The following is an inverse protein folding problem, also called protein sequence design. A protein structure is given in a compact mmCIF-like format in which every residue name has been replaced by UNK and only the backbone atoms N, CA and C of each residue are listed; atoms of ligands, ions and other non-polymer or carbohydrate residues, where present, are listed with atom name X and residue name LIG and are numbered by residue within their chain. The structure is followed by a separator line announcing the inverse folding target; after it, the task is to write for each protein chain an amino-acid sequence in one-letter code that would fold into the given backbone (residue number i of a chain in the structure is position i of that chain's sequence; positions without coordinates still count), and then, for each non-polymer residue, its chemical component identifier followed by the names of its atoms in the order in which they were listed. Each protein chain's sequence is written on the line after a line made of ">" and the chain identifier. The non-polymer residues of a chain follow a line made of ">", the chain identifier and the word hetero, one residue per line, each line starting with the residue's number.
data_IF_353080405650
#
_entry.id   IF_353080405650
#
_cell.length_a   1.000
_cell.length_b   1.000
_cell.length_c   1.000
_cell.angle_alpha   90.00
_cell.angle_beta   90.00
_cell.angle_gamma   90.00
#
_symmetry.space_group_name_H-M   'P 1'
#
loop_
_entity.id
_entity.type
_entity.pdbx_description
1 polymer ?
#
# COMPACT_ATOMS: atom_id res chain seq x y z
N UNK A 1 2.90 -48.75 41.21
CA UNK A 1 3.06 -47.81 39.50
C UNK A 1 2.87 -49.11 38.69
N UNK A 2 1.35 -48.42 38.12
CA UNK A 2 0.83 -49.43 36.96
C UNK A 2 2.27 -48.00 35.50
N UNK A 3 2.12 -48.82 34.74
CA UNK A 3 3.13 -48.14 33.57
C UNK A 3 2.42 -46.94 33.16
N UNK A 4 0.93 -47.21 33.36
CA UNK A 4 -0.18 -46.22 32.82
C UNK A 4 -0.48 -44.89 33.29
N UNK A 5 -0.34 -45.34 35.05
CA UNK A 5 0.22 -44.05 35.89
C UNK A 5 1.21 -43.10 35.71
N UNK A 6 2.21 -43.72 35.23
CA UNK A 6 3.61 -43.19 35.11
C UNK A 6 3.27 -41.95 33.84
N UNK A 7 2.11 -42.47 32.68
CA UNK A 7 2.30 -41.75 31.61
C UNK A 7 1.61 -40.92 31.94
N UNK A 8 0.23 -41.30 32.44
CA UNK A 8 -0.70 -40.28 32.68
C UNK A 8 -0.05 -38.97 33.68
N UNK A 9 0.44 -39.21 34.47
CA UNK A 9 1.29 -38.22 35.39
C UNK A 9 2.15 -37.62 34.63
N UNK A 10 2.87 -37.84 33.35
CA UNK A 10 4.27 -37.25 32.95
C UNK A 10 3.42 -36.40 31.85
N UNK A 11 2.22 -37.23 31.09
CA UNK A 11 1.20 -35.82 30.57
C UNK A 11 0.77 -35.01 31.10
N UNK A 12 0.43 -34.90 32.37
CA UNK A 12 -0.16 -33.95 33.20
C UNK A 12 0.62 -33.43 33.99
N UNK A 13 1.91 -33.88 33.86
CA UNK A 13 3.26 -32.83 33.96
C UNK A 13 3.67 -32.18 33.26
N UNK A 14 3.56 -33.06 32.09
CA UNK A 14 4.28 -32.27 30.70
C UNK A 14 3.01 -30.98 30.24
N UNK A 15 1.72 -31.20 30.46
CA UNK A 15 0.47 -30.19 29.90
C UNK A 15 0.52 -29.11 31.04
N UNK A 16 0.68 -29.71 32.39
CA UNK A 16 1.14 -28.21 33.10
C UNK A 16 2.55 -27.29 33.21
N UNK A 17 3.45 -27.99 32.66
CA UNK A 17 4.58 -27.10 32.12
C UNK A 17 4.39 -26.59 31.41
N UNK A 18 3.71 -27.09 30.47
CA UNK A 18 3.32 -26.13 28.83
C UNK A 18 2.02 -24.84 28.76
N UNK A 19 1.57 -25.44 30.29
CA UNK A 19 0.61 -24.38 30.75
C UNK A 19 1.30 -23.09 31.74
N UNK A 20 2.32 -23.85 32.38
CA UNK A 20 3.03 -22.38 33.27
C UNK A 20 4.16 -22.07 32.89
N UNK A 21 4.41 -22.53 31.97
CA UNK A 21 5.56 -21.85 30.91
C UNK A 21 4.56 -20.90 30.36
N UNK A 22 4.56 -19.95 30.94
CA UNK A 22 4.54 -18.53 30.13
C UNK A 22 4.75 -18.51 28.79
N UNK A 23 3.52 -18.69 28.09
CA UNK A 23 3.67 -18.08 26.70
C UNK A 23 3.85 -17.30 26.47
N UNK A 24 5.69 -16.73 26.62
CA UNK A 24 5.94 -15.76 27.32
C UNK A 24 5.94 -14.74 26.78
N UNK A 25 5.18 -13.70 27.18
CA UNK A 25 4.72 -12.36 26.50
C UNK A 25 6.08 -11.43 25.60
N UNK A 26 7.25 -11.66 26.52
CA UNK A 26 8.58 -11.61 25.42
C UNK A 26 8.83 -12.59 24.54
N UNK A 27 8.17 -13.90 23.98
CA UNK A 27 8.49 -15.13 22.76
C UNK A 27 7.02 -14.11 21.58
N UNK A 28 5.88 -13.44 22.47
CA UNK A 28 4.69 -13.08 21.85
C UNK A 28 5.04 -11.77 21.10
N UNK A 29 6.30 -10.80 21.71
CA UNK A 29 6.39 -9.66 21.61
C UNK A 29 7.92 -9.79 20.60
N UNK A 30 8.29 -10.77 20.50
CA UNK A 30 9.54 -10.83 19.52
C UNK A 30 9.27 -11.38 18.27
N UNK A 31 8.03 -12.06 18.32
CA UNK A 31 7.52 -12.77 16.85
C UNK A 31 6.70 -11.42 16.27
N UNK A 32 5.56 -11.06 17.44
CA UNK A 32 5.41 -9.63 16.77
C UNK A 32 6.15 -8.29 16.29
N UNK A 33 7.22 -8.19 17.07
CA UNK A 33 7.89 -7.45 16.58
C UNK A 33 8.77 -7.70 15.44
N UNK A 34 9.40 -9.27 15.18
CA UNK A 34 9.75 -9.43 13.74
C UNK A 34 8.78 -9.38 12.57
N UNK A 35 7.51 -9.46 12.94
CA UNK A 35 6.42 -9.66 11.82
C UNK A 35 5.86 -8.23 11.72
N UNK A 36 5.77 -7.47 12.50
CA UNK A 36 5.69 -5.76 12.49
C UNK A 36 6.98 -4.74 11.70
N UNK A 37 8.46 -5.42 11.58
CA UNK A 37 8.88 -4.92 11.15
C UNK A 37 9.22 -5.24 9.76
N UNK A 38 8.81 -6.34 9.29
CA UNK A 38 8.42 -7.08 8.21
C UNK A 38 7.27 -6.25 6.95
N UNK A 39 6.32 -5.72 8.42
CA UNK A 39 5.55 -5.15 7.95
C UNK A 39 5.55 -3.63 7.53
N UNK A 40 6.65 -2.85 7.77
CA UNK A 40 6.98 -2.15 7.74
C UNK A 40 7.92 -1.85 6.34
N UNK A 41 8.36 -2.94 5.51
CA UNK A 41 8.98 -3.29 3.98
C UNK A 41 8.07 -2.70 3.13
N UNK A 42 6.85 -3.31 2.97
CA UNK A 42 5.57 -2.78 2.74
C UNK A 42 4.82 -1.15 2.62
N UNK A 43 5.29 -1.03 3.64
CA UNK A 43 4.99 0.68 3.66
C UNK A 43 5.91 1.30 2.90
N UNK A 44 7.46 1.05 3.55
CA UNK A 44 8.51 1.74 2.89
C UNK A 44 8.55 1.69 1.43
N UNK A 45 8.46 0.68 0.75
CA UNK A 45 8.58 -0.18 -0.20
C UNK A 45 7.20 1.04 -1.22
N UNK A 46 6.09 0.95 -1.00
CA UNK A 46 4.87 1.83 -1.46
C UNK A 46 5.51 3.51 -1.70
N UNK A 47 5.93 3.86 -0.27
CA UNK A 47 6.50 5.34 -0.15
C UNK A 47 7.77 5.88 -1.41
N UNK A 48 8.44 4.57 -1.77
CA UNK A 48 9.41 5.34 -2.40
C UNK A 48 9.09 4.93 -3.88
N UNK A 49 8.20 3.82 -4.28
CA UNK A 49 7.26 4.05 -5.34
C UNK A 49 6.84 5.17 -5.95
N UNK A 50 6.08 5.48 -4.88
CA UNK A 50 5.28 6.70 -4.87
C UNK A 50 6.25 7.91 -5.39
N UNK A 51 7.38 7.91 -4.78
CA UNK A 51 8.63 9.02 -4.81
C UNK A 51 9.14 8.76 -6.16
N UNK A 52 9.37 7.69 -6.54
CA UNK A 52 9.85 7.32 -8.10
C UNK A 52 8.64 7.55 -9.47
N UNK A 53 7.15 7.62 -8.84
CA UNK A 53 6.35 8.27 -9.65
C UNK A 53 5.87 9.26 -9.69
N UNK A 54 6.76 10.34 -9.10
CA UNK A 54 6.46 11.87 -8.23
C UNK A 54 7.54 12.28 -9.63
N UNK A 55 8.57 11.61 -9.47
CA UNK A 55 9.65 12.02 -10.55
C UNK A 55 9.70 11.74 -11.77
N UNK A 56 8.67 10.75 -11.88
CA UNK A 56 8.63 10.40 -13.54
C UNK A 56 7.29 11.65 -14.15
N UNK A 57 6.32 11.77 -12.87
CA UNK A 57 5.83 13.03 -13.14
C UNK A 57 6.34 14.00 -13.37
N UNK A 58 7.40 14.81 -12.86
CA UNK A 58 7.97 16.04 -12.49
C UNK A 58 8.79 16.30 -13.86
N UNK A 59 9.27 15.09 -14.60
CA UNK A 59 9.87 15.21 -15.51
C UNK A 59 9.45 15.12 -16.72
N UNK A 60 7.69 14.16 -17.35
CA UNK A 60 7.29 13.88 -18.20
C UNK A 60 6.38 15.75 -18.14
N UNK A 61 6.34 16.22 -16.58
CA UNK A 61 5.67 17.81 -16.74
C UNK A 61 6.31 18.63 -17.52
N UNK A 62 7.85 18.73 -17.40
CA UNK A 62 9.20 19.53 -17.71
C UNK A 62 9.06 19.50 -18.94
N UNK A 63 8.94 18.23 -19.30
CA UNK A 63 9.02 17.89 -20.97
C UNK A 63 7.78 18.42 -21.66
N UNK A 64 6.74 18.17 -20.82
CA UNK A 64 5.28 19.00 -21.91
C UNK A 64 5.26 20.27 -21.70
N UNK A 65 6.01 21.21 -20.26
CA UNK A 65 6.15 22.91 -20.58
C UNK A 65 6.78 23.25 -21.83
N UNK A 66 8.16 22.42 -22.00
CA UNK A 66 9.22 22.70 -23.02
C UNK A 66 8.40 22.50 -24.34
N UNK A 67 7.63 21.74 -24.74
CA UNK A 67 6.91 21.16 -25.79
C UNK A 67 5.67 22.58 -26.22
N UNK A 68 5.10 22.64 -25.31
CA UNK A 68 3.40 23.43 -25.13
C UNK A 68 3.87 24.97 -24.99
N UNK A 69 5.29 25.50 -24.97
CA UNK A 69 5.75 26.59 -24.35
C UNK A 69 5.09 27.70 -25.23
N UNK A 70 4.63 27.63 -26.81
CA UNK A 70 3.78 28.25 -27.19
C UNK A 70 2.80 28.86 -27.16
N UNK A 71 1.81 27.50 -26.40
CA UNK A 71 0.24 27.36 -26.39
C UNK A 71 0.07 27.72 -24.92
N UNK A 72 -0.22 29.46 -24.77
CA UNK A 72 -0.71 30.05 -23.42
C UNK A 72 -1.61 28.81 -22.74
N UNK A 73 -2.67 28.48 -23.24
CA UNK A 73 -3.73 27.68 -22.81
C UNK A 73 -3.49 26.39 -21.90
N UNK A 74 -2.14 25.66 -22.55
CA UNK A 74 -2.15 24.57 -21.92
C UNK A 74 -0.81 24.84 -20.67
N UNK A 75 -0.12 26.00 -21.19
CA UNK A 75 0.36 26.34 -19.83
C UNK A 75 0.17 26.77 -18.69
N UNK A 76 -1.03 27.55 -19.00
CA UNK A 76 -2.32 27.56 -17.76
C UNK A 76 -2.36 26.45 -17.00
N UNK A 77 -2.58 25.12 -17.39
CA UNK A 77 -3.11 23.78 -16.90
C UNK A 77 -1.54 23.32 -16.08
N UNK A 78 -0.37 23.35 -16.87
CA UNK A 78 0.70 22.37 -16.62
C UNK A 78 1.31 23.28 -15.51
N UNK A 79 1.50 24.37 -15.07
CA UNK A 79 2.53 25.20 -14.48
C UNK A 79 1.62 24.90 -13.22
N UNK A 80 0.48 25.24 -12.93
CA UNK A 80 -0.49 24.73 -11.89
C UNK A 80 -0.06 22.96 -11.18
N UNK A 81 -0.01 22.37 -12.03
CA UNK A 81 -0.07 20.73 -11.80
C UNK A 81 1.67 20.22 -11.93
N UNK A 82 2.67 21.27 -12.17
CA UNK A 82 3.53 21.21 -11.95
C UNK A 82 3.91 21.61 -10.14
N UNK A 83 3.39 22.61 -9.43
CA UNK A 83 3.60 23.23 -8.70
C UNK A 83 2.51 21.67 -7.90
N UNK A 84 1.15 21.78 -7.82
CA UNK A 84 0.42 20.99 -7.27
C UNK A 84 1.81 19.27 -7.18
N UNK A 85 2.14 19.23 -8.05
CA UNK A 85 3.29 17.89 -8.24
C UNK A 85 4.33 17.72 -7.19
N UNK A 86 5.03 18.54 -7.29
CA UNK A 86 6.07 19.51 -6.07
C UNK A 86 5.97 19.09 -5.08
N UNK A 87 4.37 19.79 -4.56
CA UNK A 87 3.67 19.56 -3.18
C UNK A 87 3.46 18.31 -2.99
N UNK A 88 2.92 17.61 -3.89
CA UNK A 88 2.45 16.17 -3.27
C UNK A 88 4.03 15.31 -3.04
N UNK A 89 5.13 16.11 -3.56
CA UNK A 89 6.36 15.02 -3.62
C UNK A 89 7.43 15.36 -2.14
N UNK A 90 6.76 16.21 -1.27
CA UNK A 90 7.59 17.31 -0.02
C UNK A 90 6.44 16.56 0.68
N UNK A 91 5.33 16.70 0.49
CA UNK A 91 4.52 15.95 1.62
C UNK A 91 4.59 14.47 1.50
N UNK A 92 5.09 13.90 0.58
CA UNK A 92 5.43 12.30 0.63
C UNK A 92 6.50 11.93 1.37
N UNK A 93 7.25 12.84 1.45
CA UNK A 93 8.74 13.20 1.79
C UNK A 93 8.61 13.18 3.68
N UNK A 94 7.60 14.10 3.93
CA UNK A 94 7.14 14.05 5.17
C UNK A 94 6.41 13.29 5.93
N UNK A 95 5.98 12.34 4.74
CA UNK A 95 5.20 11.42 5.48
C UNK A 95 5.97 9.85 5.43
N UNK A 96 7.03 9.89 4.85
CA UNK A 96 7.91 8.60 4.93
C UNK A 96 8.89 9.17 5.73
N UNK A 97 9.42 10.33 6.34
CA UNK A 97 10.26 10.62 7.32
C UNK A 97 9.29 10.03 8.79
N UNK A 98 8.22 10.95 8.92
CA UNK A 98 6.84 10.77 10.19
C UNK A 98 7.41 8.86 9.97
N UNK A 99 7.05 8.27 9.11
CA UNK A 99 6.89 6.71 9.62
C UNK A 99 8.27 6.51 9.21
N UNK A 100 9.27 6.34 9.28
CA UNK A 100 10.93 6.30 9.81
C UNK A 100 10.80 6.72 10.87
N UNK A 101 10.25 8.21 11.70
CA UNK A 101 10.36 8.44 12.79
C UNK A 101 9.91 7.04 13.65
N UNK A 102 8.26 7.09 13.74
CA UNK A 102 8.07 5.98 14.36
C UNK A 102 8.63 4.80 14.64
N UNK A 103 9.26 4.02 13.57
CA UNK A 103 9.74 2.55 13.24
C UNK A 103 11.43 2.78 14.40
N UNK A 104 11.93 4.07 14.25
CA UNK A 104 13.23 4.10 14.97
C UNK A 104 13.12 4.52 16.19
N UNK A 105 12.05 4.68 17.21
CA UNK A 105 12.79 4.85 18.77
C UNK A 105 12.02 3.54 18.93
N UNK A 106 12.95 3.52 20.14
CA UNK A 106 12.93 2.19 21.55
C UNK A 106 11.99 2.11 22.28
N UNK A 107 10.50 2.51 21.73
CA UNK A 107 9.37 2.47 22.31
C UNK A 107 8.98 1.06 22.73
N UNK A 108 8.13 1.02 23.70
CA UNK A 108 7.33 -0.57 23.75
C UNK A 108 6.30 -1.28 22.36
N UNK A 109 6.76 -2.24 22.62
CA UNK A 109 5.72 -2.38 20.90
C UNK A 109 4.33 -2.41 20.61
N UNK A 110 3.77 -1.70 21.91
CA UNK A 110 2.41 -1.19 21.89
C UNK A 110 2.40 0.12 21.89
N UNK A 111 2.92 0.79 22.12
CA UNK A 111 3.45 2.34 22.13
C UNK A 111 3.66 2.49 20.32
N UNK A 112 4.40 1.74 19.48
CA UNK A 112 4.85 1.85 18.81
C UNK A 112 3.92 1.23 17.64
N UNK A 113 2.77 0.01 17.87
CA UNK A 113 1.80 -0.20 17.26
C UNK A 113 0.53 1.05 17.20
N UNK A 114 0.48 1.73 18.27
CA UNK A 114 -0.54 2.58 18.43
C UNK A 114 -0.24 3.96 17.67
N UNK A 115 1.25 3.97 17.76
CA UNK A 115 1.57 5.29 16.89
C UNK A 115 1.28 5.07 15.22
N UNK A 116 1.76 3.77 15.01
CA UNK A 116 1.25 3.33 13.60
C UNK A 116 -0.11 3.23 13.04
N UNK A 117 -1.13 2.36 14.26
CA UNK A 117 -2.54 2.85 13.58
C UNK A 117 -2.69 4.17 13.53
N UNK A 118 -2.21 5.75 14.53
CA UNK A 118 -2.81 6.72 14.63
C UNK A 118 -2.35 7.45 13.02
N UNK A 119 -0.62 6.66 12.42
CA UNK A 119 -0.74 6.97 11.25
C UNK A 119 -1.69 6.23 10.18
N UNK A 120 -1.81 5.42 9.71
CA UNK A 120 -2.71 4.90 9.43
C UNK A 120 -4.15 5.68 8.84
N UNK A 121 -4.20 5.97 10.05
CA UNK A 121 -5.78 6.89 10.15
C UNK A 121 -6.23 8.25 9.58
N UNK A 122 -4.64 9.30 9.89
CA UNK A 122 -4.94 10.28 9.02
C UNK A 122 -3.33 10.57 7.88
N UNK A 123 -2.26 10.58 8.26
CA UNK A 123 -1.30 11.00 7.11
C UNK A 123 -1.43 10.14 6.04
N UNK A 124 -1.70 8.91 6.62
CA UNK A 124 -1.33 7.75 5.40
C UNK A 124 -2.81 8.38 4.68
N UNK A 125 -3.75 8.14 4.96
CA UNK A 125 -5.42 8.34 4.47
C UNK A 125 -5.11 9.41 3.20
N UNK A 126 -4.62 10.88 3.54
CA UNK A 126 -4.39 11.61 3.05
C UNK A 126 -3.56 11.47 2.19
N UNK A 127 -2.19 10.82 1.66
CA UNK A 127 -1.62 10.28 1.15
C UNK A 127 -2.10 9.41 0.28
N UNK A 128 -2.78 8.49 0.87
CA UNK A 128 -3.52 7.53 -0.67
C UNK A 128 -4.09 8.07 -1.61
N UNK A 129 -4.77 9.41 -1.40
CA UNK A 129 -5.50 10.19 -2.14
C UNK A 129 -4.89 10.99 -2.92
N UNK A 130 -4.07 11.37 -2.49
CA UNK A 130 -2.64 12.33 -3.36
C UNK A 130 -1.95 11.12 -4.61
N UNK A 131 -1.57 10.40 -3.90
CA UNK A 131 -1.16 9.36 -4.20
C UNK A 131 -2.09 8.61 -5.77
N UNK A 132 -3.68 8.65 -5.58
CA UNK A 132 -3.99 8.32 -6.26
C UNK A 132 -4.42 9.79 -7.27
N UNK A 133 -4.22 10.56 -7.12
CA UNK A 133 -4.51 12.11 -8.10
C UNK A 133 -3.25 12.30 -8.64
N UNK A 134 -2.00 11.87 -8.28
CA UNK A 134 -0.88 12.15 -9.18
C UNK A 134 -0.84 11.13 -10.29
N UNK A 135 -1.39 9.51 -10.02
CA UNK A 135 -1.29 8.66 -11.42
C UNK A 135 -2.06 9.33 -12.14
N UNK A 136 -2.71 9.45 -12.20
CA UNK A 136 -4.30 10.68 -12.78
C UNK A 136 -3.54 11.68 -13.72
N UNK A 137 -2.30 12.28 -12.92
CA UNK A 137 -2.10 13.32 -13.33
C UNK A 137 -0.54 12.63 -13.96
N UNK A 138 -0.06 11.56 -13.86
CA UNK A 138 0.86 10.89 -14.64
C UNK A 138 0.22 10.12 -16.29
N UNK A 139 -0.87 9.87 -16.09
CA UNK A 139 -1.80 9.47 -17.17
C UNK A 139 -1.39 9.98 -18.55
N UNK A 140 -2.35 11.41 -17.99
CA UNK A 140 -2.58 12.79 -18.25
C UNK A 140 -1.57 13.25 -18.80
N UNK A 141 -0.48 13.30 -18.29
CA UNK A 141 1.06 14.06 -19.13
C UNK A 141 1.31 13.20 -20.17
N UNK A 142 1.31 11.85 -19.94
CA UNK A 142 1.67 10.80 -21.14
C UNK A 142 1.09 10.73 -22.16
N UNK A 143 -0.17 10.97 -21.83
CA UNK A 143 -1.41 11.48 -23.08
C UNK A 143 -0.69 12.86 -23.93
N UNK A 144 -0.38 13.79 -23.10
CA UNK A 144 -0.19 15.43 -23.70
C UNK A 144 1.56 15.02 -24.20
N UNK A 145 2.29 14.31 -23.64
CA UNK A 145 3.71 13.96 -24.15
C UNK A 145 3.51 13.35 -25.24
N UNK A 146 2.43 12.35 -26.14
CA UNK A 146 2.11 11.88 -27.85
C UNK A 146 1.78 12.42 -28.27
N UNK A 147 0.75 13.29 -27.84
CA UNK A 147 0.10 14.37 -28.38
C UNK A 147 0.56 15.69 -28.88
N UNK A 148 1.72 15.51 -28.35
CA UNK A 148 3.24 17.04 -28.76
C UNK A 148 4.01 16.04 -29.43
N UNK A 149 4.23 14.69 -29.48
CA UNK A 149 5.01 14.29 -30.49
C UNK A 149 3.93 13.72 -32.34
N UNK A 150 3.13 13.11 -31.68
CA UNK A 150 2.34 12.36 -32.66
C UNK A 150 1.43 12.94 -33.40
N UNK A 151 0.91 14.71 -32.91
CA UNK A 151 -0.30 15.39 -33.43
C UNK A 151 -1.25 15.58 -31.92
N UNK A 152 -2.32 16.41 -31.75
CA UNK A 152 -3.10 15.89 -30.99
C UNK A 152 -4.46 15.14 -31.52
N UNK A 153 -5.01 14.20 -30.84
CA UNK A 153 -5.88 13.94 -31.06
C UNK A 153 -7.10 14.22 -30.82
N UNK A 154 -8.29 14.03 -31.48
CA UNK A 154 -9.17 14.91 -30.76
C UNK A 154 -10.13 14.08 -30.09
N UNK A 155 -10.37 13.97 -28.93
CA UNK A 155 -11.60 13.26 -28.01
C UNK A 155 -12.85 13.56 -28.43
N UNK A 156 -13.52 12.30 -29.20
CA UNK A 156 -14.88 12.61 -30.06
C UNK A 156 -15.76 12.31 -28.48
N UNK A 157 -15.46 11.94 -27.52
CA UNK A 157 -16.68 12.07 -26.66
C UNK A 157 -15.55 12.68 -25.15
N UNK A 158 -16.10 14.03 -24.99
CA UNK A 158 -15.09 14.13 -24.12
C UNK A 158 -16.10 14.11 -22.68
N UNK A 159 -17.21 13.69 -22.42
CA UNK A 159 -17.97 13.20 -21.47
C UNK A 159 -17.43 11.81 -21.36
N UNK A 160 -17.47 10.77 -21.99
CA UNK A 160 -16.70 9.55 -22.08
C UNK A 160 -15.38 9.94 -21.21
N UNK A 161 -14.52 10.19 -21.82
CA UNK A 161 -13.06 10.35 -21.52
C UNK A 161 -13.35 10.75 -20.25
N UNK A 162 -13.97 12.01 -19.57
CA UNK A 162 -14.48 12.28 -17.86
C UNK A 162 -14.38 11.27 -17.15
N UNK A 163 -16.13 10.43 -17.51
CA UNK A 163 -15.93 9.36 -17.01
C UNK A 163 -15.11 8.59 -16.68
N UNK A 164 -14.24 7.97 -17.78
CA UNK A 164 -13.50 6.80 -17.87
C UNK A 164 -12.18 7.18 -16.20
N UNK A 165 -11.67 8.49 -16.88
CA UNK A 165 -10.56 9.31 -15.63
C UNK A 165 -11.24 9.03 -14.40
N UNK A 166 -12.68 9.37 -13.88
CA UNK A 166 -13.10 9.25 -12.83
C UNK A 166 -13.21 7.58 -12.09
N UNK A 167 -13.65 6.60 -13.47
CA UNK A 167 -13.40 5.10 -12.88
C UNK A 167 -11.89 5.06 -12.66
N UNK A 168 -10.95 5.56 -13.77
CA UNK A 168 -9.61 5.29 -13.02
C UNK A 168 -8.87 5.66 -11.78
N UNK A 169 -9.55 6.78 -11.68
CA UNK A 169 -9.23 7.45 -10.24
C UNK A 169 -9.52 6.45 -9.04
N UNK A 170 -11.01 5.77 -8.84
CA UNK A 170 -12.13 5.41 -8.37
C UNK A 170 -11.25 4.10 -8.09
N UNK A 171 -10.84 3.05 -8.88
CA UNK A 171 -10.38 1.66 -9.11
C UNK A 171 -8.48 2.24 -8.35
N UNK A 172 -7.84 2.98 -8.70
CA UNK A 172 -6.41 3.40 -8.44
C UNK A 172 -6.84 3.67 -6.65
N UNK A 173 -7.54 4.49 -6.60
CA UNK A 173 -7.41 4.63 -5.06
C UNK A 173 -8.59 3.27 -4.07
N UNK A 174 -9.57 2.82 -4.80
CA UNK A 174 -9.81 1.88 -3.89
C UNK A 174 -8.95 0.57 -3.57
N UNK A 175 -7.87 0.21 -4.65
CA UNK A 175 -6.98 -0.95 -4.56
C UNK A 175 -6.36 -0.27 -3.63
N UNK A 176 -5.42 1.30 -3.67
CA UNK A 176 -4.81 1.55 -2.48
C UNK A 176 -5.25 1.41 -0.83
N UNK A 177 -6.93 1.89 -0.31
CA UNK A 177 -7.29 2.22 0.21
C UNK A 177 -7.70 0.70 0.43
N UNK A 178 -8.02 -0.64 0.05
CA UNK A 178 -7.93 -1.85 0.14
C UNK A 178 -6.77 -2.66 0.48
N UNK A 179 -5.58 -2.09 -0.07
CA UNK A 179 -4.44 -2.60 0.57
C UNK A 179 -4.17 -2.01 1.69
N UNK A 180 -4.40 -0.70 2.50
CA UNK A 180 -3.87 -0.27 3.59
C UNK A 180 -5.36 -0.61 4.81
N UNK A 181 -6.46 -0.70 4.17
CA UNK A 181 -7.34 -1.16 5.23
C UNK A 181 -6.47 -2.63 5.69
N UNK A 182 -6.30 -3.05 4.89
CA UNK A 182 -5.51 -5.01 5.29
C UNK A 182 -4.13 -4.91 6.05
N UNK A 183 -3.64 -3.89 6.51
CA UNK A 183 -2.58 -2.84 7.00
C UNK A 183 -3.09 -2.89 8.70
N UNK A 184 -4.13 -1.95 8.11
CA UNK A 184 -4.87 -1.46 9.49
C UNK A 184 -5.62 -3.13 10.68
N UNK A 185 -5.79 -3.69 9.88
CA UNK A 185 -6.89 -4.91 10.28
C UNK A 185 -5.30 -5.81 11.10
N UNK A 186 -4.31 -5.88 10.23
CA UNK A 186 -2.96 -6.35 11.00
C UNK A 186 -2.70 -5.90 12.35
N UNK A 187 -2.65 -4.80 12.07
CA UNK A 187 -2.19 -3.80 13.54
C UNK A 187 -2.51 -3.97 14.64
N UNK A 188 -4.69 -3.76 14.26
CA UNK A 188 -5.57 -3.82 15.50
C UNK A 188 -5.41 -5.26 15.93
N UNK A 189 -5.21 -6.33 14.82
CA UNK A 189 -5.10 -8.06 15.52
C UNK A 189 -3.81 -8.12 16.45
N UNK A 190 -2.46 -7.73 16.07
CA UNK A 190 -1.49 -7.65 16.79
C UNK A 190 -1.64 -6.41 18.02
N UNK A 191 -2.40 -5.26 18.42
CA UNK A 191 -2.84 -4.80 19.39
C UNK A 191 -3.54 -5.93 20.32
N UNK A 192 -4.75 -5.88 19.50
CA UNK A 192 -5.44 -7.52 20.68
C UNK A 192 -4.45 -8.25 21.38
N UNK A 193 -3.81 -9.29 20.30
CA UNK A 193 -3.04 -10.49 20.91
C UNK A 193 -2.31 -10.00 21.53
N UNK A 194 -1.37 -8.84 22.10
CA UNK A 194 -0.52 -7.86 22.55
C UNK A 194 -1.38 -7.89 24.26
N UNK A 195 -2.67 -7.20 23.81
CA UNK A 195 -3.14 -6.70 25.32
C UNK A 195 -3.80 -7.94 25.55
N UNK A 196 -3.99 -9.36 25.32
CA UNK A 196 -4.62 -10.08 25.90
C UNK A 196 -3.27 -11.67 25.98
N UNK A 197 -2.46 -11.38 25.89
CA UNK A 197 -1.47 -12.22 26.02
C UNK A 197 -1.86 -13.58 24.74
N UNK A 198 -2.31 -13.55 23.63
CA UNK A 198 -2.80 -14.86 23.34
C UNK A 198 -2.89 -14.48 21.55
N UNK A 199 -2.33 -15.16 20.61
CA UNK A 199 -2.11 -15.18 19.05
C UNK A 199 -3.71 -15.56 18.62
N UNK A 200 -4.47 -15.74 18.99
CA UNK A 200 -5.70 -16.19 18.31
C UNK A 200 -6.16 -15.44 16.82
N UNK A 201 -5.74 -14.24 17.20
CA UNK A 201 -6.77 -13.29 16.02
C UNK A 201 -5.50 -13.22 14.62
N UNK A 202 -3.77 -13.08 15.08
CA UNK A 202 -3.10 -13.17 14.44
C UNK A 202 -2.80 -14.48 13.27
N UNK A 203 -3.37 -15.38 13.77
CA UNK A 203 -2.94 -17.26 13.45
C UNK A 203 -4.33 -17.07 11.87
N UNK A 204 -5.75 -16.47 12.54
CA UNK A 204 -6.72 -16.36 11.67
C UNK A 204 -6.66 -15.42 10.51
N UNK A 205 -6.14 -15.03 11.02
CA UNK A 205 -5.80 -13.74 9.76
C UNK A 205 -4.58 -14.48 8.57
N UNK A 206 -3.88 -15.29 9.10
CA UNK A 206 -2.90 -16.17 7.83
C UNK A 206 -3.34 -16.76 7.23
N UNK A 207 -4.44 -17.67 7.51
CA UNK A 207 -4.94 -18.41 6.88
C UNK A 207 -5.86 -18.38 6.02
N UNK A 208 -6.49 -17.15 6.28
CA UNK A 208 -7.46 -16.53 5.08
C UNK A 208 -6.14 -15.95 4.09
N UNK A 209 -4.93 -15.25 4.19
CA UNK A 209 -4.48 -14.39 2.97
C UNK A 209 -3.77 -15.65 2.48
N UNK A 210 -3.47 -17.02 3.17
CA UNK A 210 -2.88 -18.16 1.91
C UNK A 210 -3.75 -18.22 1.08
N UNK A 211 -5.36 -18.30 1.55
CA UNK A 211 -6.23 -18.70 0.55
C UNK A 211 -6.67 -18.03 -0.47
N UNK A 212 -6.38 -16.35 0.10
CA UNK A 212 -6.73 -15.68 -1.01
C UNK A 212 -5.43 -15.38 -2.15
N UNK A 213 -4.62 -15.85 -2.06
CA UNK A 213 -3.47 -15.28 -2.62
C UNK A 213 -3.45 -15.96 -4.18
N UNK A 214 -4.10 -17.16 -4.29
CA UNK A 214 -4.15 -17.93 -5.13
C UNK A 214 -5.65 -17.05 -6.36
N UNK A 215 -6.35 -16.28 -5.57
CA UNK A 215 -7.29 -15.96 -5.73
C UNK A 215 -6.29 -14.62 -7.07
N UNK A 216 -6.00 -13.86 -6.18
CA UNK A 216 -5.45 -12.82 -6.78
C UNK A 216 -4.25 -12.80 -8.04
N UNK A 217 -3.22 -13.97 -8.01
CA UNK A 217 -2.74 -14.90 -8.95
C UNK A 217 -3.61 -15.11 -9.95
N UNK A 218 -4.57 -15.85 -9.89
CA UNK A 218 -5.48 -16.35 -10.92
C UNK A 218 -5.99 -14.45 -11.62
N UNK A 219 -6.65 -13.87 -10.96
CA UNK A 219 -6.94 -12.23 -11.53
C UNK A 219 -5.87 -11.59 -12.37
N UNK A 220 -4.46 -11.51 -11.52
CA UNK A 220 -3.43 -11.12 -12.26
C UNK A 220 -2.64 -11.96 -13.54
N UNK A 221 -2.93 -13.15 -14.04
CA UNK A 221 -2.98 -13.88 -15.44
C UNK A 221 -4.00 -13.31 -16.19
N UNK A 222 -5.28 -13.36 -15.68
CA UNK A 222 -6.56 -12.86 -16.38
C UNK A 222 -6.00 -11.85 -17.30
N UNK A 223 -6.00 -10.78 -16.24
CA UNK A 223 -5.40 -9.31 -16.45
C UNK A 223 -4.04 -9.15 -17.80
N UNK A 224 -3.08 -9.52 -17.15
CA UNK A 224 -2.64 -9.94 -18.03
C UNK A 224 -2.20 -10.19 -19.30
N UNK A 225 -3.35 -11.91 -19.79
CA UNK A 225 -3.56 -11.90 -20.71
C UNK A 225 -4.51 -11.33 -21.64
N UNK A 226 -5.30 -10.78 -21.05
CA UNK A 226 -6.71 -9.72 -21.48
C UNK A 226 -5.69 -8.38 -22.27
N UNK A 227 -4.48 -7.95 -21.23
CA UNK A 227 -3.70 -6.63 -22.13
C UNK A 227 -2.88 -7.15 -23.45
N UNK A 228 -2.43 -8.79 -23.32
CA UNK A 228 -1.96 -9.12 -24.21
C UNK A 228 -2.49 -9.23 -25.75
N UNK A 229 -3.42 -9.84 -25.29
CA UNK A 229 -4.63 -10.11 -26.15
C UNK A 229 -5.18 -8.73 -26.67
N UNK A 230 -5.38 -7.97 -26.10
CA UNK A 230 -5.67 -6.25 -26.66
C UNK A 230 -5.07 -5.79 -27.41
N UNK A 231 -3.83 -5.56 -27.54
CA UNK A 231 -2.36 -5.60 -27.93
C UNK A 231 -2.55 -5.89 -29.20
N UNK A 232 -2.10 -7.57 -29.07
CA UNK A 232 -2.66 -8.02 -30.29
C UNK A 232 -3.67 -7.98 -31.16
N UNK A 233 -4.87 -7.27 -30.91
CA UNK A 233 -6.02 -6.91 -31.73
C UNK A 233 -5.88 -5.77 -32.13
N UNK A 234 -4.79 -4.88 -31.48
CA UNK A 234 -4.59 -3.46 -31.37
C UNK A 234 -3.76 -3.38 -32.74
N UNK A 235 -2.63 -4.46 -32.82
CA UNK A 235 -1.14 -4.04 -33.78
C UNK A 235 -2.39 -4.93 -35.39
N UNK A 236 -3.31 -5.24 -35.70
CA UNK A 236 -3.95 -5.94 -36.29
C UNK A 236 -4.53 -4.73 -37.38
#
# INVERSE_FOLDING_TARGET
>A
MKKDELIHMWQEGNDRMFMSELTNKDMITKYLSEKTLKGNRSINFNLIFYGALQLANIILLSMNLAGYMNNSAIMWILIPQLIFTIGTLVFGIDVFYKFREINNYSDSLQNLIQKQLWFYRKPYELWLILASISAIILISNLNLYVDNDNGSYVINNKAMYVVVTLMAFLIIYGTQKATSLLGLRKLKAYLSDLQQGVLDSSEGMERFKKRYLWLWVAVFLLLTASLVFGILTALK
#
